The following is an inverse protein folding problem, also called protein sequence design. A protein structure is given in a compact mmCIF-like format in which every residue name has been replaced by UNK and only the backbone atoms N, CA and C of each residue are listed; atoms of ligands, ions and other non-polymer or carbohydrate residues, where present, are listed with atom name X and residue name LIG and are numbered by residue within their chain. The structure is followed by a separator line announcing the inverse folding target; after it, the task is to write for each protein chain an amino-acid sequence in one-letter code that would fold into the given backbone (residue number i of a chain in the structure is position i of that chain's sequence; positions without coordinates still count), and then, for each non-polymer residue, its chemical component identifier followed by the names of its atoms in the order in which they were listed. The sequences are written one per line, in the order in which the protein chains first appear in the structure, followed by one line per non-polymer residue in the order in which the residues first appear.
data_IF_064061223925
#
_entry.id   IF_064061223925
#
_cell.length_a   1.000
_cell.length_b   1.000
_cell.length_c   1.000
_cell.angle_alpha   90.00
_cell.angle_beta   90.00
_cell.angle_gamma   90.00
#
_symmetry.space_group_name_H-M   'P 1'
#
loop_
_entity.id
_entity.type
_entity.pdbx_description
1 polymer ?
#
# COMPACT_ATOMS: atom_id res chain seq x y z
N UNK A 1 32.34 -25.87 -22.61
CA UNK A 1 32.79 -25.27 -23.30
C UNK A 1 30.91 -24.41 -22.37
N UNK A 2 30.90 -23.37 -21.65
CA UNK A 2 29.73 -22.57 -20.50
C UNK A 2 29.22 -21.28 -21.34
N UNK A 3 28.59 -21.16 -22.77
CA UNK A 3 28.16 -20.10 -22.82
C UNK A 3 27.61 -19.44 -21.80
N UNK A 4 28.09 -17.94 -20.98
CA UNK A 4 27.58 -17.16 -19.95
C UNK A 4 26.61 -16.64 -21.26
N UNK A 5 25.22 -16.13 -21.41
CA UNK A 5 24.39 -15.53 -21.56
C UNK A 5 24.33 -13.77 -20.96
N UNK A 6 24.90 -12.81 -20.95
CA UNK A 6 24.62 -11.36 -20.42
C UNK A 6 23.36 -11.30 -20.75
N UNK A 7 22.37 -11.01 -20.47
CA UNK A 7 21.17 -10.39 -20.26
C UNK A 7 21.21 -8.61 -19.81
N UNK A 8 21.50 -7.84 -21.29
CA UNK A 8 21.54 -6.41 -20.86
C UNK A 8 19.90 -5.51 -20.75
N UNK A 9 19.64 -5.56 -19.37
CA UNK A 9 18.86 -4.70 -19.05
C UNK A 9 18.34 -2.93 -20.14
N UNK A 10 18.21 -2.58 -20.83
CA UNK A 10 18.00 -1.37 -21.32
C UNK A 10 16.65 -0.92 -20.68
N UNK A 11 17.32 0.31 -20.24
CA UNK A 11 16.39 1.15 -19.34
C UNK A 11 15.82 2.16 -20.45
N UNK A 12 14.78 2.00 -20.83
CA UNK A 12 14.37 3.32 -21.85
C UNK A 12 13.55 4.32 -21.33
N UNK A 13 14.29 4.93 -21.31
CA UNK A 13 13.70 6.94 -20.69
C UNK A 13 13.33 7.57 -21.65
N UNK A 14 11.99 7.93 -21.16
CA UNK A 14 11.07 8.46 -22.47
C UNK A 14 11.36 9.68 -22.29
N UNK A 15 12.04 10.33 -22.82
CA UNK A 15 12.18 12.00 -22.86
C UNK A 15 11.04 12.63 -23.66
N UNK A 16 9.84 13.05 -23.27
CA UNK A 16 9.07 13.98 -24.29
C UNK A 16 9.61 15.65 -24.04
N UNK A 17 10.12 15.98 -25.45
CA UNK A 17 10.67 17.35 -25.63
C UNK A 17 9.37 17.80 -26.17
N UNK A 18 8.93 18.95 -25.38
CA UNK A 18 8.05 19.92 -26.10
C UNK A 18 8.73 21.18 -26.67
N UNK A 19 8.34 21.15 -27.89
CA UNK A 19 9.06 22.15 -28.85
C UNK A 19 8.51 23.48 -28.95
N UNK A 20 8.61 24.62 -27.97
CA UNK A 20 8.54 25.96 -27.62
C UNK A 20 9.33 27.07 -29.15
N UNK A 21 8.35 26.70 -29.89
CA UNK A 21 8.33 28.33 -30.97
C UNK A 21 9.02 29.20 -30.23
N UNK A 22 10.12 30.11 -30.91
CA UNK A 22 10.73 31.22 -30.67
C UNK A 22 10.08 32.61 -30.75
N UNK A 23 10.24 33.75 -29.66
CA UNK A 23 9.52 35.31 -30.08
C UNK A 23 10.39 36.09 -28.96
N UNK A 24 11.45 36.62 -29.54
CA UNK A 24 12.26 37.46 -28.42
C UNK A 24 11.57 38.61 -27.44
N UNK A 25 11.90 39.12 -26.54
CA UNK A 25 11.09 39.81 -25.62
C UNK A 25 11.93 40.05 -24.49
N UNK A 26 13.22 40.95 -24.00
CA UNK A 26 13.58 41.19 -22.51
C UNK A 26 12.80 41.63 -21.57
N UNK A 27 12.78 41.27 -20.39
CA UNK A 27 11.97 41.63 -19.26
C UNK A 27 12.39 40.76 -18.46
N UNK A 28 13.26 41.60 -17.14
CA UNK A 28 13.81 41.54 -15.67
C UNK A 28 13.02 40.51 -14.89
N UNK A 29 12.99 39.31 -14.20
CA UNK A 29 13.36 38.90 -13.10
C UNK A 29 11.86 38.94 -12.10
N UNK A 30 11.41 38.03 -12.20
CA UNK A 30 10.09 36.95 -11.41
C UNK A 30 10.41 35.75 -11.19
N UNK A 31 10.96 35.16 -10.18
CA UNK A 31 11.41 34.12 -9.78
C UNK A 31 9.73 33.40 -9.18
N UNK A 32 9.43 32.89 -10.39
CA UNK A 32 7.83 32.59 -10.19
C UNK A 32 8.48 31.05 -10.02
N UNK A 33 8.02 30.78 -8.89
CA UNK A 33 7.70 29.16 -7.86
C UNK A 33 6.88 28.67 -9.06
N UNK A 34 7.38 27.54 -9.56
CA UNK A 34 6.49 27.04 -10.49
C UNK A 34 5.69 26.28 -9.60
N UNK A 35 4.50 26.16 -9.51
CA UNK A 35 3.64 25.59 -8.70
C UNK A 35 3.60 24.16 -9.37
N UNK A 36 4.39 23.06 -9.09
CA UNK A 36 3.98 21.61 -9.84
C UNK A 36 2.45 21.63 -9.31
N UNK A 37 1.84 21.41 -10.85
CA UNK A 37 0.56 20.83 -10.90
C UNK A 37 -0.08 19.81 -9.79
N UNK A 38 -0.74 20.22 -9.07
CA UNK A 38 -1.48 19.01 -8.25
C UNK A 38 -1.92 17.65 -8.98
N UNK A 39 -1.57 16.52 -8.30
CA UNK A 39 -1.10 15.40 -8.97
C UNK A 39 -2.79 14.92 -8.91
N UNK A 40 -3.48 14.73 -10.12
CA UNK A 40 -5.39 14.48 -9.63
C UNK A 40 -4.74 12.73 -9.40
N UNK A 41 -5.92 12.34 -8.20
CA UNK A 41 -6.12 11.41 -7.95
C UNK A 41 -7.56 10.76 -7.93
N UNK A 42 -7.73 9.70 -8.55
CA UNK A 42 -9.53 9.33 -8.89
C UNK A 42 -9.91 8.85 -7.95
N UNK A 43 -10.93 9.09 -7.55
CA UNK A 43 -11.99 8.54 -6.65
C UNK A 43 -12.90 6.98 -7.08
N UNK A 44 -13.07 5.84 -6.95
CA UNK A 44 -13.73 5.02 -7.23
C UNK A 44 -14.23 4.28 -6.29
N UNK A 45 -15.89 3.98 -6.53
CA UNK A 45 -16.37 3.83 -5.69
C UNK A 45 -15.89 1.82 -5.39
N UNK A 46 -16.29 1.33 -4.70
CA UNK A 46 -16.41 -0.31 -4.76
C UNK A 46 -17.12 -0.85 -6.10
N UNK A 47 -18.15 -0.59 -6.29
CA UNK A 47 -19.18 -1.44 -7.55
C UNK A 47 -18.91 -0.80 -8.50
N UNK A 48 -17.87 0.18 -8.37
CA UNK A 48 -18.29 1.45 -9.78
C UNK A 48 -16.34 0.51 -10.75
N UNK A 49 -17.11 0.42 -12.13
CA UNK A 49 -16.06 -0.21 -13.11
C UNK A 49 -14.98 1.03 -13.66
N UNK A 50 -15.25 1.53 -13.34
CA UNK A 50 -13.87 3.36 -13.64
C UNK A 50 -13.92 2.96 -14.83
N UNK A 51 -13.01 4.50 -15.33
CA UNK A 51 -13.13 4.92 -16.76
C UNK A 51 -12.21 3.23 -17.54
N UNK A 52 -13.03 3.93 -18.55
CA UNK A 52 -12.36 2.51 -19.89
C UNK A 52 -12.03 1.11 -19.52
N UNK A 53 -13.12 0.44 -18.86
CA UNK A 53 -12.72 -0.70 -18.35
C UNK A 53 -12.30 -1.78 -19.66
N UNK A 54 -11.44 -2.67 -18.43
CA UNK A 54 -10.96 -3.76 -19.85
C UNK A 54 -11.93 -5.07 -19.91
N UNK A 55 -13.07 -4.90 -18.86
CA UNK A 55 -14.12 -5.95 -19.12
C UNK A 55 -15.20 -5.44 -18.55
N UNK A 56 -16.70 -5.84 -18.76
CA UNK A 56 -17.48 -5.75 -17.60
C UNK A 56 -17.03 -6.20 -16.41
N UNK A 57 -17.76 -5.85 -14.89
CA UNK A 57 -17.87 -6.16 -14.02
C UNK A 57 -17.64 -7.86 -13.51
N UNK A 58 -16.83 -8.33 -13.36
CA UNK A 58 -16.85 -9.99 -12.92
C UNK A 58 -16.90 -9.85 -11.28
N UNK A 59 -16.49 -9.06 -10.37
CA UNK A 59 -16.99 -8.71 -9.14
C UNK A 59 -18.34 -9.72 -8.85
N UNK A 60 -18.73 -10.43 -7.27
CA UNK A 60 -19.69 -10.83 -7.27
C UNK A 60 -20.62 -10.08 -6.43
N UNK A 61 -21.28 -9.36 -6.87
CA UNK A 61 -22.44 -8.36 -6.51
C UNK A 61 -23.38 -8.54 -5.26
N UNK A 62 -22.86 -10.00 -4.53
CA UNK A 62 -23.89 -10.16 -4.05
C UNK A 62 -23.43 -10.38 -2.60
N UNK A 63 -22.05 -9.84 -2.72
CA UNK A 63 -21.20 -9.43 -1.26
C UNK A 63 -21.27 -8.69 -0.64
N UNK A 64 -21.41 -7.49 0.42
CA UNK A 64 -21.53 -6.95 0.89
C UNK A 64 -19.86 -5.78 1.03
N UNK A 65 -20.31 -4.19 0.22
CA UNK A 65 -19.03 -3.77 0.59
C UNK A 65 -18.99 -2.91 1.36
N UNK A 66 -19.59 -2.88 2.79
CA UNK A 66 -19.34 -2.37 3.97
C UNK A 66 -18.48 -3.41 4.75
N UNK A 67 -17.06 -3.27 4.35
CA UNK A 67 -16.03 -4.47 5.08
C UNK A 67 -15.60 -3.27 6.59
N UNK A 68 -15.56 -3.70 7.11
CA UNK A 68 -14.86 -2.57 8.72
C UNK A 68 -13.19 -2.34 8.36
N UNK A 69 -12.85 -1.87 8.84
CA UNK A 69 -11.61 -0.95 8.47
C UNK A 69 -10.69 -2.04 9.35
N UNK A 70 -9.00 -2.29 8.40
CA UNK A 70 -8.42 -3.10 9.96
C UNK A 70 -7.83 -2.37 10.39
N UNK A 71 -7.59 -2.97 12.14
CA UNK A 71 -6.77 -2.01 13.14
C UNK A 71 -5.43 -1.71 13.09
N UNK A 72 -5.00 -2.67 12.30
CA UNK A 72 -3.12 -3.39 12.30
C UNK A 72 -2.70 -1.64 11.55
N UNK A 73 -1.54 -1.39 12.23
CA UNK A 73 -0.69 -0.56 12.01
C UNK A 73 0.29 -0.20 11.00
N UNK A 74 -0.23 0.47 10.27
CA UNK A 74 -0.01 1.48 9.25
C UNK A 74 1.41 1.81 9.61
N UNK A 75 2.60 1.41 8.37
CA UNK A 75 3.59 2.84 9.11
C UNK A 75 3.54 3.67 8.21
N UNK A 76 3.07 5.02 9.67
CA UNK A 76 3.63 6.69 8.91
C UNK A 76 4.30 6.42 7.63
N UNK A 77 3.84 7.31 6.75
CA UNK A 77 4.17 8.41 5.27
C UNK A 77 5.71 7.24 5.06
N UNK A 78 5.34 6.36 4.15
CA UNK A 78 5.82 5.65 3.39
C UNK A 78 6.22 6.29 1.61
N UNK A 79 7.04 5.67 1.03
CA UNK A 79 7.79 6.18 -0.07
C UNK A 79 6.04 6.16 -1.33
N UNK A 80 5.06 5.92 -0.93
CA UNK A 80 4.05 5.35 -1.77
C UNK A 80 2.61 6.34 -1.73
N UNK A 81 3.03 7.21 -0.93
CA UNK A 81 2.10 9.07 -1.26
C UNK A 81 1.27 8.26 0.24
N UNK A 82 0.69 7.15 0.91
CA UNK A 82 0.18 7.16 1.73
C UNK A 82 0.91 6.36 2.93
N UNK A 83 0.37 5.64 3.69
CA UNK A 83 0.80 4.70 4.84
C UNK A 83 0.31 3.54 4.45
N UNK A 84 1.71 2.80 4.81
CA UNK A 84 2.20 2.02 4.02
C UNK A 84 1.44 0.51 4.83
N UNK A 85 1.35 -0.40 4.25
CA UNK A 85 0.97 -1.91 4.82
C UNK A 85 0.92 -2.98 4.13
N UNK A 86 2.11 -3.68 5.07
CA UNK A 86 2.68 -4.79 4.34
C UNK A 86 1.05 -6.05 3.71
N UNK A 87 1.33 -6.24 2.78
CA UNK A 87 0.68 -7.38 1.93
C UNK A 87 0.36 -8.70 2.66
N UNK A 88 1.51 -8.98 3.58
CA UNK A 88 1.13 -10.23 4.76
C UNK A 88 -0.07 -9.91 6.08
N UNK A 89 0.13 -8.89 6.13
CA UNK A 89 -1.06 -8.31 7.91
C UNK A 89 -1.88 -9.21 7.47
N UNK A 90 -2.32 -9.79 8.34
CA UNK A 90 -3.31 -10.54 8.58
C UNK A 90 -4.29 -9.52 8.55
N UNK A 91 -5.70 -10.46 8.09
CA UNK A 91 -6.87 -9.05 7.80
C UNK A 91 -6.54 -7.67 7.19
N UNK A 92 -6.03 -7.95 6.88
CA UNK A 92 -5.48 -6.61 5.07
C UNK A 92 -6.64 -6.82 4.35
N UNK A 93 -7.10 -7.61 4.43
CA UNK A 93 -7.83 -8.10 3.29
C UNK A 93 -8.85 -9.18 4.24
N UNK A 94 -10.77 -8.58 3.05
CA UNK A 94 -11.67 -9.71 3.64
C UNK A 94 -11.98 -10.16 2.45
N UNK A 95 -13.13 -10.77 2.91
CA UNK A 95 -13.87 -11.81 2.32
C UNK A 95 -14.74 -12.81 2.86
N UNK A 96 -15.64 -13.74 2.24
CA UNK A 96 -16.60 -14.67 2.87
C UNK A 96 -15.82 -16.03 2.50
N UNK A 97 -16.37 -16.62 3.74
CA UNK A 97 -14.72 -18.06 3.36
C UNK A 97 -15.90 -19.12 2.50
N UNK A 98 -15.28 -19.82 1.72
CA UNK A 98 -16.14 -20.35 0.23
C UNK A 98 -16.55 -19.51 -0.58
N UNK A 99 -16.58 -18.57 -0.38
CA UNK A 99 -17.15 -17.54 -1.81
C UNK A 99 -16.09 -16.90 -2.70
N UNK A 100 -16.05 -16.84 -3.79
CA UNK A 100 -15.21 -15.96 -4.54
C UNK A 100 -15.72 -14.80 -4.60
N UNK A 101 -14.70 -13.66 -4.14
CA UNK A 101 -15.18 -12.16 -5.05
C UNK A 101 -15.41 -11.75 -6.00
N UNK A 102 -14.89 -13.01 -6.72
CA UNK A 102 -14.15 -12.32 -8.35
C UNK A 102 -14.42 -13.66 -9.17
N UNK A 103 -14.82 -13.45 -9.91
CA UNK A 103 -15.18 -14.56 -11.24
C UNK A 103 -14.03 -14.82 -12.38
N UNK A 104 -12.87 -15.61 -11.79
CA UNK A 104 -11.58 -15.78 -12.44
C UNK A 104 -11.58 -16.12 -13.79
N UNK A 105 -12.69 -17.38 -13.65
CA UNK A 105 -12.81 -17.93 -14.88
C UNK A 105 -13.67 -16.83 -16.31
N UNK A 106 -14.60 -16.35 -15.36
CA UNK A 106 -15.15 -15.72 -16.49
C UNK A 106 -13.78 -14.21 -17.33
N UNK A 107 -13.23 -13.82 -16.13
CA UNK A 107 -12.77 -12.88 -16.27
C UNK A 107 -11.48 -13.31 -17.41
N UNK A 108 -10.76 -14.40 -16.89
CA UNK A 108 -10.04 -15.25 -18.36
C UNK A 108 -10.56 -15.29 -19.84
N UNK A 109 -12.12 -15.26 -20.21
CA UNK A 109 -12.28 -15.80 -20.87
C UNK A 109 -12.50 -14.37 -21.23
N UNK A 110 -13.11 -13.42 -20.62
CA UNK A 110 -13.30 -12.32 -21.73
C UNK A 110 -12.27 -11.17 -21.86
N UNK A 111 -10.92 -11.26 -21.01
CA UNK A 111 -9.75 -10.65 -21.81
C UNK A 111 -9.07 -11.53 -22.86
N UNK A 112 -9.02 -13.27 -22.85
CA UNK A 112 -8.71 -14.06 -23.59
C UNK A 112 -9.30 -13.69 -25.69
N UNK A 113 -10.59 -13.08 -25.05
CA UNK A 113 -11.63 -13.37 -26.60
C UNK A 113 -11.01 -11.96 -27.63
N UNK A 114 -10.21 -10.98 -27.28
CA UNK A 114 -9.75 -9.96 -27.71
C UNK A 114 -7.86 -10.12 -27.25
N UNK A 115 -7.28 -10.50 -28.87
CA UNK A 115 -5.94 -10.99 -28.82
C UNK A 115 -5.43 -9.17 -28.25
N UNK A 116 -6.07 -8.01 -29.07
CA UNK A 116 -5.18 -6.56 -28.45
C UNK A 116 -5.90 -6.51 -27.27
N UNK A 117 -6.78 -6.42 -26.34
CA UNK A 117 -6.86 -6.25 -25.11
C UNK A 117 -6.31 -7.35 -24.37
N UNK A 118 -5.70 -8.43 -24.34
CA UNK A 118 -4.94 -8.98 -24.35
C UNK A 118 -3.56 -9.06 -24.62
N UNK A 119 -2.96 -8.42 -25.30
CA UNK A 119 -1.54 -7.72 -25.16
C UNK A 119 -1.42 -6.71 -24.48
N UNK A 120 -2.55 -5.71 -24.64
CA UNK A 120 -2.52 -4.33 -23.57
C UNK A 120 -2.66 -4.86 -21.82
N UNK A 121 -3.14 -5.87 -21.48
CA UNK A 121 -3.12 -6.12 -20.48
C UNK A 121 -1.98 -6.88 -20.25
N UNK A 122 -1.53 -7.90 -20.72
CA UNK A 122 -0.34 -8.85 -20.53
C UNK A 122 1.12 -7.61 -20.28
N UNK A 123 1.08 -6.09 -21.29
CA UNK A 123 2.05 -5.16 -21.11
C UNK A 123 2.13 -4.74 -19.81
N UNK A 124 0.44 -4.99 -19.33
CA UNK A 124 0.83 -3.90 -17.75
C UNK A 124 1.65 -5.05 -16.54
N UNK A 125 0.98 -6.32 -16.79
CA UNK A 125 1.79 -7.05 -16.04
C UNK A 125 2.72 -7.75 -16.02
N UNK A 126 3.58 -7.07 -17.44
CA UNK A 126 4.43 -8.15 -17.63
C UNK A 126 4.80 -9.55 -17.99
N UNK A 127 3.47 -9.78 -18.61
CA UNK A 127 4.16 -11.01 -18.88
C UNK A 127 3.35 -11.52 -20.42
N UNK A 128 3.84 -13.07 -20.97
CA UNK A 128 3.03 -13.32 -22.54
C UNK A 128 1.46 -13.11 -22.63
N UNK A 129 0.88 -12.62 -23.47
CA UNK A 129 -0.75 -12.86 -23.67
C UNK A 129 -1.35 -14.41 -22.98
N UNK A 130 -0.38 -15.09 -23.91
CA UNK A 130 -0.66 -16.56 -23.91
C UNK A 130 -0.81 -17.20 -22.21
N UNK A 131 0.27 -15.94 -21.32
CA UNK A 131 -0.21 -16.76 -19.71
C UNK A 131 -0.94 -15.97 -19.03
N UNK A 132 -1.82 -15.09 -19.82
CA UNK A 132 -2.83 -14.46 -18.86
C UNK A 132 -3.86 -15.91 -18.08
N UNK A 133 -4.07 -16.69 -18.23
CA UNK A 133 -4.86 -17.72 -18.03
C UNK A 133 -3.99 -18.35 -17.03
N UNK A 134 -2.75 -18.41 -17.03
CA UNK A 134 -1.94 -19.28 -15.62
C UNK A 134 -2.01 -18.20 -14.75
N UNK A 135 -1.12 -16.92 -15.33
CA UNK A 135 -1.44 -15.50 -14.30
C UNK A 135 -2.60 -15.51 -13.06
N UNK A 136 -3.61 -15.69 -14.11
CA UNK A 136 -5.16 -14.81 -13.59
C UNK A 136 -5.32 -15.83 -12.25
N UNK A 137 -5.36 -17.40 -12.54
CA UNK A 137 -5.17 -18.36 -11.94
C UNK A 137 -4.37 -18.61 -10.54
N UNK A 138 -3.35 -17.92 -10.70
CA UNK A 138 -2.27 -17.57 -9.43
C UNK A 138 -2.28 -16.40 -8.48
N UNK A 139 -3.24 -15.95 -9.22
CA UNK A 139 -4.24 -14.71 -7.75
C UNK A 139 -5.20 -15.23 -7.27
N UNK A 140 -5.28 -14.32 -6.06
CA UNK A 140 -6.59 -15.03 -4.80
C UNK A 140 -7.63 -13.29 -4.40
N UNK A 141 -8.70 -14.02 -4.88
CA UNK A 141 -9.68 -13.21 -4.77
C UNK A 141 -10.01 -12.48 -3.80
N UNK A 142 -10.04 -11.41 -2.94
CA UNK A 142 -10.17 -10.57 -1.84
C UNK A 142 -10.87 -9.62 -2.19
N UNK A 143 -11.46 -8.69 -0.78
CA UNK A 143 -12.29 -7.55 -0.68
C UNK A 143 -11.24 -6.62 -0.38
N UNK A 144 -10.98 -5.35 -0.44
CA UNK A 144 -9.81 -4.40 0.43
C UNK A 144 -11.42 -4.12 1.74
N UNK A 145 -9.84 -3.83 2.52
CA UNK A 145 -11.11 -3.50 3.90
C UNK A 145 -10.04 -1.93 4.19
N UNK A 146 -9.11 -1.65 3.56
CA UNK A 146 -9.35 -0.02 3.41
C UNK A 146 -9.33 0.28 2.21
N UNK A 147 -9.74 1.97 2.55
CA UNK A 147 -9.61 2.98 1.04
C UNK A 147 -7.94 2.78 0.34
N UNK A 148 -7.65 2.24 -0.94
CA UNK A 148 -6.30 1.81 -1.21
C UNK A 148 -6.37 2.42 -2.19
N UNK A 149 -4.97 3.73 -2.23
CA UNK A 149 -4.35 3.84 -3.42
C UNK A 149 -3.71 2.93 -3.67
N UNK A 150 -3.50 3.27 -5.57
CA UNK A 150 -3.19 2.13 -6.76
C UNK A 150 -2.70 2.96 -7.95
N UNK A 151 -1.90 2.32 -8.63
CA UNK A 151 -2.01 2.94 -10.60
C UNK A 151 -3.26 1.73 -10.76
N UNK A 152 -4.19 2.16 -11.72
CA UNK A 152 -5.05 1.73 -11.91
C UNK A 152 -4.74 2.01 -13.83
N UNK A 153 -5.43 0.89 -14.23
CA UNK A 153 -5.09 0.85 -16.14
C UNK A 153 -6.60 0.93 -16.94
N UNK A 154 -7.03 2.40 -16.97
CA UNK A 154 -8.35 1.80 -17.89
C UNK A 154 -7.36 1.53 -19.55
N UNK A 155 -8.37 0.74 -20.64
CA UNK A 155 -8.06 0.42 -21.88
C UNK A 155 -8.77 1.45 -22.84
N UNK A 156 -7.76 2.46 -23.36
CA UNK A 156 -8.52 3.14 -24.60
C UNK A 156 -7.49 3.16 -25.68
N UNK A 157 -7.86 3.52 -27.00
CA UNK A 157 -7.16 3.39 -27.91
C UNK A 157 -6.65 2.13 -28.24
N UNK A 158 -7.16 1.12 -27.70
CA UNK A 158 -5.74 -0.34 -27.86
C UNK A 158 -4.92 -0.30 -27.02
N UNK A 159 -4.97 0.80 -26.09
CA UNK A 159 -3.14 0.69 -25.05
C UNK A 159 -4.32 0.68 -23.65
N UNK A 160 -3.35 0.29 -22.66
CA UNK A 160 -3.50 0.39 -21.29
C UNK A 160 -3.09 1.75 -20.94
N UNK A 161 -3.73 2.75 -20.30
CA UNK A 161 -3.46 3.95 -19.87
C UNK A 161 -3.69 3.88 -18.06
N UNK A 162 -2.28 4.48 -17.65
CA UNK A 162 -2.47 4.59 -16.33
C UNK A 162 -3.11 5.78 -15.49
N UNK A 163 -3.59 5.60 -14.34
CA UNK A 163 -4.11 6.80 -13.73
C UNK A 163 -3.89 6.46 -11.69
N UNK A 164 -3.77 7.27 -11.39
CA UNK A 164 -3.63 7.19 -9.84
C UNK A 164 -5.03 7.28 -9.24
N UNK A 165 -5.57 6.35 -8.74
CA UNK A 165 -7.03 5.98 -8.13
C UNK A 165 -6.58 5.79 -6.70
N UNK A 166 -7.61 5.88 -5.86
CA UNK A 166 -8.40 5.25 -4.32
C UNK A 166 -9.10 4.42 -4.79
N UNK A 167 -9.13 3.19 -4.21
CA UNK A 167 -10.65 2.44 -4.49
C UNK A 167 -10.96 2.27 -3.08
N UNK A 168 -12.36 2.26 -2.50
CA UNK A 168 -13.09 2.25 -1.35
C UNK A 168 -13.04 1.01 -0.72
N UNK A 169 -12.97 0.77 0.33
CA UNK A 169 -12.99 0.00 0.64
C UNK A 169 -14.28 -1.63 0.24
N UNK A 170 -14.28 -2.35 0.30
CA UNK A 170 -15.72 -3.26 -0.25
C UNK A 170 -15.17 -3.43 -1.87
N UNK A 171 -14.09 -2.86 -2.29
CA UNK A 171 -13.52 -3.21 -4.10
C UNK A 171 -12.97 -4.80 -4.02
N UNK A 172 -13.83 -5.40 -5.03
CA UNK A 172 -13.49 -6.48 -4.93
C UNK A 172 -12.13 -6.77 -5.85
N UNK A 173 -10.62 -7.23 -5.34
CA UNK A 173 -9.87 -7.39 -6.39
C UNK A 173 -9.49 -9.03 -6.19
N UNK A 174 -7.94 -9.18 -7.07
CA UNK A 174 -7.01 -10.59 -7.38
C UNK A 174 -6.17 -9.50 -6.54
N UNK A 175 -5.64 -10.20 -5.35
CA UNK A 175 -4.39 -10.01 -4.62
C UNK A 175 -3.46 -11.15 -5.00
N UNK A 176 -2.24 -10.67 -5.42
CA UNK A 176 -0.68 -11.55 -5.74
C UNK A 176 -0.19 -12.29 -4.81
N UNK A 177 0.83 -12.94 -5.07
CA UNK A 177 1.52 -14.04 -4.19
C UNK A 177 2.35 -12.93 -2.52
N UNK A 178 2.54 -11.70 -3.29
CA UNK A 178 3.26 -10.90 -2.48
C UNK A 178 2.19 -9.98 -1.75
N UNK A 179 0.95 -10.01 -1.78
CA UNK A 179 -0.32 -9.68 -1.01
C UNK A 179 -0.24 -8.26 -1.77
N UNK A 180 -0.27 -8.03 -3.11
CA UNK A 180 -0.41 -6.67 -3.88
C UNK A 180 -2.06 -6.91 -4.60
N UNK A 181 -2.45 -5.77 -4.80
CA UNK A 181 -3.43 -5.94 -5.60
C UNK A 181 -2.91 -6.04 -6.73
N UNK A 182 -3.50 -6.55 -7.60
CA UNK A 182 -3.08 -7.51 -9.42
C UNK A 182 -3.79 -6.83 -10.04
N UNK A 183 -5.22 -6.89 -9.86
CA UNK A 183 -6.70 -7.00 -10.59
C UNK A 183 -7.48 -6.01 -10.20
N UNK A 184 -8.34 -5.19 -9.97
CA UNK A 184 -9.52 -5.05 -10.20
C UNK A 184 -11.08 -5.63 -10.91
N UNK A 185 -11.46 -5.90 -9.64
CA UNK A 185 -12.80 -6.76 -10.27
C UNK A 185 -13.83 -6.37 -11.25
N UNK A 186 -14.41 -5.06 -10.91
CA UNK A 186 -15.68 -4.41 -11.36
C UNK A 186 -15.21 -4.01 -12.87
N UNK A 187 -13.66 -4.09 -12.76
CA UNK A 187 -13.19 -3.29 -14.59
C UNK A 187 -12.32 -4.57 -15.28
N UNK A 188 -12.15 -5.49 -14.44
CA UNK A 188 -11.06 -5.74 -14.89
C UNK A 188 -9.62 -5.98 -15.27
N UNK A 189 -9.48 -4.48 -14.67
CA UNK A 189 -8.25 -3.45 -15.06
C UNK A 189 -6.89 -3.92 -14.26
N UNK A 190 -5.77 -4.10 -15.02
CA UNK A 190 -4.66 -4.64 -13.94
C UNK A 190 -4.40 -3.18 -13.45
N UNK A 191 -3.56 -3.46 -12.03
CA UNK A 191 -3.32 -2.68 -11.01
C UNK A 191 -1.87 -2.79 -10.95
N UNK A 192 -1.15 -1.97 -10.76
CA UNK A 192 0.37 -1.83 -9.88
C UNK A 192 0.22 -1.26 -8.61
N UNK A 193 1.53 -0.84 -7.90
CA UNK A 193 1.60 -0.05 -6.88
C UNK A 193 1.68 1.47 -7.36
N UNK A 194 1.23 2.42 -6.12
CA UNK A 194 1.58 3.44 -6.67
C UNK A 194 2.44 3.71 -6.54
N UNK A 195 3.13 5.30 -7.53
CA UNK A 195 4.13 5.46 -7.60
C UNK A 195 4.50 6.67 -6.59
N UNK A 196 5.88 6.43 -5.74
CA UNK A 196 5.92 7.61 -4.89
C UNK A 196 5.79 9.49 -5.30
N UNK A 197 5.43 9.93 -4.25
CA UNK A 197 4.44 11.40 -4.40
C UNK A 197 5.33 12.24 -3.63
N UNK A 198 5.82 13.26 -4.60
CA UNK A 198 6.79 14.33 -4.08
C UNK A 198 5.76 15.58 -4.96
N UNK A 199 4.98 16.15 -3.99
CA UNK A 199 3.83 17.07 -4.09
C UNK A 199 2.39 17.25 -3.72
N UNK A 200 1.58 17.52 -3.99
CA UNK A 200 0.33 18.04 -3.32
C UNK A 200 -0.47 17.46 -4.53
N UNK A 201 -1.74 16.58 -3.93
CA UNK A 201 -2.45 15.60 -4.08
C UNK A 201 -4.03 15.79 -4.41
N UNK A 202 -4.65 16.32 -5.48
CA UNK A 202 -6.20 16.49 -5.20
C UNK A 202 -6.93 15.40 -5.94
N UNK A 203 -8.14 15.15 -4.91
CA UNK A 203 -9.00 13.93 -5.08
C UNK A 203 -10.33 14.30 -6.09
N UNK A 204 -10.30 13.19 -6.82
CA UNK A 204 -11.64 13.86 -8.16
C UNK A 204 -12.08 13.00 -7.95
N UNK A 205 -13.82 12.53 -8.52
CA UNK A 205 -14.63 11.69 -8.89
C UNK A 205 -15.65 12.01 -7.94
N UNK A 206 -16.87 11.77 -7.01
CA UNK A 206 -17.62 11.12 -6.08
C UNK A 206 -16.94 10.35 -4.78
N UNK A 207 -16.43 11.52 -4.08
CA UNK A 207 -16.05 10.44 -2.76
C UNK A 207 -17.71 9.91 -2.09
N UNK A 208 -17.22 8.56 -1.40
CA UNK A 208 -18.39 8.29 -0.68
C UNK A 208 -18.50 9.00 0.54
N UNK A 209 -19.32 8.47 1.17
CA UNK A 209 -19.28 9.32 2.85
C UNK A 209 -18.60 8.96 3.55
N UNK A 210 -17.92 7.92 3.55
CA UNK A 210 -16.90 7.08 4.90
C UNK A 210 -15.55 7.89 4.63
N UNK A 211 -15.41 8.28 3.35
CA UNK A 211 -13.81 8.70 2.79
C UNK A 211 -13.17 9.53 3.68
N UNK A 212 -12.54 9.23 3.92
CA UNK A 212 -11.21 10.10 4.40
C UNK A 212 -10.02 10.33 3.79
N UNK A 213 -9.49 11.13 3.44
CA UNK A 213 -7.95 11.38 2.96
C UNK A 213 -7.27 10.44 4.28
N UNK A 214 -6.98 11.04 5.00
CA UNK A 214 -5.91 10.66 6.14
C UNK A 214 -6.30 8.89 6.14
N UNK A 215 -7.05 8.20 5.93
CA UNK A 215 -6.94 6.47 6.34
C UNK A 215 -6.39 5.83 4.67
N UNK A 216 -6.49 6.78 4.14
CA UNK A 216 -6.12 5.98 2.44
C UNK A 216 -4.79 4.88 3.18
N UNK A 217 -4.49 4.04 2.82
CA UNK A 217 -3.29 3.23 2.62
C UNK A 217 -2.92 2.84 1.15
N UNK A 218 -1.59 2.73 1.21
CA UNK A 218 -0.97 1.75 0.04
C UNK A 218 -0.21 0.68 0.60
N UNK A 219 -0.37 -0.66 -0.63
CA UNK A 219 -0.31 -1.63 0.42
C UNK A 219 1.41 -2.43 -0.06
N UNK A 220 2.13 -2.36 0.55
CA UNK A 220 3.51 -2.74 0.13
C UNK A 220 3.59 -4.02 0.23
N UNK A 221 4.69 -4.51 -0.83
CA UNK A 221 4.58 -6.33 -0.95
C UNK A 221 5.57 -6.96 0.29
N UNK A 222 5.09 -8.02 0.70
CA UNK A 222 5.47 -9.11 1.67
C UNK A 222 6.65 -9.20 1.08
N UNK A 223 7.94 -9.30 2.33
CA UNK A 223 8.98 -9.47 2.16
C UNK A 223 8.97 -11.09 1.63
N UNK A 224 8.31 -11.89 1.35
CA UNK A 224 8.40 -13.41 1.12
C UNK A 224 6.92 -13.76 0.16
N UNK A 225 7.09 -14.59 -0.74
CA UNK A 225 5.78 -14.68 -1.04
C UNK A 225 4.87 -15.79 -0.17
N UNK A 226 3.68 -15.63 -0.21
CA UNK A 226 2.40 -16.01 1.00
C UNK A 226 2.31 -17.03 -0.18
N UNK A 227 1.94 -18.06 1.14
CA UNK A 227 1.11 -19.66 0.89
C UNK A 227 -0.20 -19.21 0.94
N UNK A 228 -0.49 -18.32 1.64
CA UNK A 228 -1.94 -18.39 2.12
C UNK A 228 -2.03 -16.55 3.10
N UNK A 229 -3.44 -16.20 2.57
CA UNK A 229 -3.71 -14.90 3.20
C UNK A 229 -4.78 -15.46 4.91
N UNK A 230 -4.50 -14.69 5.56
CA UNK A 230 -5.57 -14.68 6.81
C UNK A 230 -6.62 -13.31 6.34
N UNK A 231 -7.76 -14.07 6.42
CA UNK A 231 -8.82 -13.10 5.72
C UNK A 231 -10.12 -12.99 7.01
N UNK A 232 -10.76 -11.55 7.43
CA UNK A 232 -11.27 -11.54 7.60
C UNK A 232 -12.66 -11.62 6.98
N UNK A 233 -13.73 -12.47 7.57
CA UNK A 233 -15.61 -12.20 7.02
C UNK A 233 -15.99 -11.09 7.86
N UNK A 234 -16.24 -10.58 7.05
CA UNK A 234 -17.17 -9.37 8.07
C UNK A 234 -19.00 -9.63 8.69
N UNK A 235 -19.55 -10.50 7.71
CA UNK A 235 -21.09 -10.96 7.74
C UNK A 235 -20.75 -11.77 9.02
N UNK A 236 -19.98 -12.62 9.59
CA UNK A 236 -19.85 -13.43 10.63
C UNK A 236 -18.55 -13.09 11.55
N UNK A 237 -17.89 -11.88 11.46
CA UNK A 237 -17.11 -11.48 12.49
C UNK A 237 -15.93 -12.74 12.81
N UNK A 238 -15.69 -13.34 11.05
CA UNK A 238 -14.57 -14.55 11.59
C UNK A 238 -13.63 -14.95 10.86
N UNK A 239 -12.33 -15.04 11.26
CA UNK A 239 -11.59 -15.66 10.14
C UNK A 239 -11.15 -16.52 9.84
N UNK A 240 -10.18 -16.67 8.78
CA UNK A 240 -10.32 -17.88 7.83
C UNK A 240 -8.74 -17.61 6.90
N UNK A 241 -8.48 -18.84 6.71
CA UNK A 241 -6.61 -18.67 5.82
C UNK A 241 -7.88 -19.57 4.35
N UNK A 242 -7.28 -18.40 3.44
CA UNK A 242 -7.46 -19.08 1.93
C UNK A 242 -5.84 -19.03 1.16
N UNK A 243 -5.58 -20.27 0.92
CA UNK A 243 -4.46 -20.46 -0.18
C UNK A 243 -4.27 -19.40 -1.27
N UNK A 244 -3.11 -18.94 -1.29
CA UNK A 244 -2.84 -18.35 -2.26
C UNK A 244 -3.41 -19.12 -3.93
N UNK A 245 -3.54 -18.31 -4.81
CA UNK A 245 -4.21 -18.90 -6.03
C UNK A 245 -5.75 -19.87 -5.99
N UNK A 246 -6.57 -19.51 -4.83
CA UNK A 246 -7.72 -20.37 -4.62
C UNK A 246 -8.53 -19.48 -4.80
N UNK A 247 -9.78 -19.74 -4.86
CA UNK A 247 -11.06 -19.52 -4.96
C UNK A 247 -12.08 -19.30 -4.13
N UNK A 248 -11.93 -20.23 -3.02
CA UNK A 248 -12.52 -20.20 -1.20
C UNK A 248 -12.96 -21.48 -1.01
N UNK A 249 -12.74 -22.54 -2.34
CA UNK A 249 -13.27 -24.19 -2.26
C UNK A 249 -12.23 -24.79 -0.87
N UNK A 250 -10.80 -24.28 -0.77
CA UNK A 250 -10.12 -24.60 0.09
C UNK A 250 -9.79 -23.50 1.81
N UNK A 251 -11.17 -22.77 1.51
CA UNK A 251 -10.75 -21.80 2.40
C UNK A 251 -11.09 -23.17 4.31
N UNK A 252 -9.55 -22.44 5.29
CA UNK A 252 -10.13 -23.19 6.45
C UNK A 252 -10.07 -21.97 7.52
N UNK A 253 -11.48 -22.50 8.49
CA UNK A 253 -11.22 -21.80 9.30
C UNK A 253 -10.27 -21.23 10.42
N UNK A 254 -10.09 -20.08 11.03
CA UNK A 254 -9.10 -19.61 11.74
C UNK A 254 -9.63 -18.92 13.44
N UNK A 255 -8.33 -19.08 14.30
CA UNK A 255 -8.95 -17.94 15.16
C UNK A 255 -8.23 -16.74 14.62
N UNK A 256 -9.34 -15.87 15.41
CA UNK A 256 -8.37 -14.25 15.45
C UNK A 256 -6.80 -14.27 15.43
N UNK A 257 -6.41 -13.58 14.62
CA UNK A 257 -4.57 -12.82 15.15
C UNK A 257 -4.63 -12.65 16.48
N UNK A 258 -3.41 -12.77 16.90
CA UNK A 258 -3.44 -12.36 18.36
C UNK A 258 -3.01 -10.90 18.14
N UNK A 259 -3.98 -10.05 18.80
CA UNK A 259 -3.56 -8.72 18.80
C UNK A 259 -2.12 -8.52 19.94
N UNK A 260 -1.02 -7.73 18.36
CA UNK A 260 0.42 -7.20 19.15
C UNK A 260 -0.02 -6.72 19.89
N UNK A 261 0.89 -7.47 21.54
CA UNK A 261 0.67 -6.40 22.67
C UNK A 261 1.39 -5.33 22.24
N UNK A 262 0.96 -4.53 22.79
CA UNK A 262 1.31 -2.77 22.77
C UNK A 262 2.81 -2.96 23.26
N UNK A 263 3.90 -3.21 22.47
CA UNK A 263 5.45 -3.06 22.68
C UNK A 263 5.77 -1.93 24.30
N UNK A 264 5.95 -2.64 24.92
CA UNK A 264 6.10 -1.47 26.07
C UNK A 264 7.42 -0.92 25.64
N UNK A 265 7.53 0.15 25.09
CA UNK A 265 8.77 1.25 25.08
C UNK A 265 9.48 1.34 26.09
N UNK A 266 10.53 -0.03 26.55
CA UNK A 266 10.75 0.05 27.49
C UNK A 266 11.88 1.58 27.54
N UNK A 267 11.20 2.82 28.11
CA UNK A 267 11.87 4.04 28.69
C UNK A 267 13.17 3.46 29.44
N UNK A 268 14.62 3.33 28.84
CA UNK A 268 15.45 2.91 29.57
C UNK A 268 15.60 4.74 30.02
N UNK A 269 15.65 4.62 31.62
CA UNK A 269 15.77 5.78 32.16
C UNK A 269 16.84 5.77 32.25
N UNK A 270 17.70 6.55 31.92
CA UNK A 270 19.23 7.07 31.79
C UNK A 270 19.57 7.57 32.92
N UNK A 271 19.64 6.72 34.33
CA UNK A 271 20.13 6.79 35.20
C UNK A 271 21.02 8.21 34.77
N UNK A 272 20.88 9.39 35.59
CA UNK A 272 21.17 10.46 36.14
C UNK A 272 22.73 10.10 36.94
N UNK A 273 23.83 10.34 36.17
CA UNK A 273 25.24 10.01 37.31
C UNK A 273 24.72 10.92 38.60
N UNK A 274 25.27 10.05 39.40
CA UNK A 274 25.13 9.55 40.73
C UNK A 274 26.65 10.58 40.97
N UNK A 275 26.44 12.24 41.55
CA UNK A 275 27.77 12.71 41.91
C UNK A 275 27.77 11.79 43.39
N UNK A 276 29.30 10.67 43.27
CA UNK A 276 29.40 10.11 44.66
C UNK A 276 30.46 11.66 45.39
N UNK A 277 29.49 12.21 45.97
CA UNK A 277 30.75 13.09 47.28
C UNK A 277 30.95 11.96 47.68
N UNK A 278 32.16 12.04 47.95
CA UNK A 278 33.45 11.78 48.93
C UNK A 278 33.40 12.67 50.17
N UNK A 279 33.23 11.44 51.60
CA UNK A 279 32.96 11.82 52.62
C UNK A 279 34.72 12.98 53.08
N UNK A 280 34.91 13.75 53.20
CA UNK A 280 35.75 14.88 53.85
C UNK A 280 36.04 14.82 54.84
N UNK A 281 37.05 14.24 55.51
CA UNK A 281 37.71 13.78 56.86
C UNK A 281 38.56 14.94 57.61
N UNK A 282 37.62 15.59 58.70
CA UNK A 282 38.37 17.01 59.14
C UNK A 282 39.19 15.97 59.98
N UNK A 283 40.66 16.57 60.00
CA UNK A 283 41.24 16.50 61.85
C UNK A 283 41.31 17.31 62.71
N UNK A 284 40.81 16.57 63.50
CA UNK A 284 40.36 16.99 65.05
C UNK A 284 42.11 17.66 65.32
N UNK A 285 42.51 18.82 65.73
CA UNK A 285 43.39 19.35 66.58
C UNK A 285 42.80 20.35 67.53
N UNK A 286 42.58 19.86 69.08
CA UNK A 286 43.03 20.05 70.20
C UNK A 286 43.37 21.92 70.62
N UNK A 287 42.49 22.44 71.58
CA UNK A 287 43.48 23.41 71.94
C UNK A 287 44.47 23.66 72.48
N UNK A 288 45.67 24.67 73.14
CA UNK A 288 46.30 25.04 74.34
C UNK A 288 45.47 26.40 75.19
N UNK A 289 44.97 26.02 76.17
CA UNK A 289 44.95 27.28 77.40
C UNK A 289 45.32 28.48 77.14
N UNK A 290 45.32 29.13 77.95
CA UNK A 290 44.88 30.46 78.51
C UNK A 290 46.51 30.69 79.10
N UNK A 291 47.07 32.05 79.45
CA UNK A 291 46.60 32.78 80.39
C UNK A 291 46.71 34.57 80.58
N UNK A 292 45.60 34.87 81.41
CA UNK A 292 45.28 36.04 81.81
C UNK A 292 47.04 36.89 81.86
N UNK A 293 46.72 38.24 82.11
CA UNK A 293 46.49 39.33 83.01
C UNK A 293 46.21 40.86 82.05
N UNK A 294 45.69 41.50 82.96
CA UNK A 294 45.40 42.93 83.52
C UNK A 294 46.14 43.93 83.36
N UNK A 295 45.26 45.09 83.45
CA UNK A 295 45.55 46.23 84.02
C UNK A 295 45.61 47.43 83.42
N UNK A 296 45.23 48.15 82.81
CA UNK A 296 44.82 49.16 83.55
C UNK A 296 43.55 50.42 83.01
#
# INVERSE_FOLDING_TARGET
MVLLAVVAVAVVAVAVALAVGGGGGGGKGGGGKSTAAARQIRLLAATAPGPDPFTPSVADDSLPTDVPTPTAGASPGGELGAPAVAGSTPGLYGGHRGVSSCGVSRLTKLLTADPVKAKAFAGVVGIDASAIPSYLHGLTPVLLRADTRVTDYGYRGSSAVAFPAVFERGTAILAGPHGLPRLRCPGGNPLQPPPATDGPETFTGSAWSSFRAADVIAVAPASHQLTQFVIYDPDHGTWFIRPVGTTGAQDRPRSAPATPAPTATRTTRTAAPTTSSSPSVSPSTSPPTTPASSAS
#
